data_IF_745611661402
#
_entry.id   IF_745611661402
#
_cell.length_a   1.000
_cell.length_b   1.000
_cell.length_c   1.000
_cell.angle_alpha   90.00
_cell.angle_beta   90.00
_cell.angle_gamma   90.00
#
_symmetry.space_group_name_H-M   'P 1'
#
loop_
_entity.id
_entity.type
_entity.pdbx_description
1 polymer ?
#
# COMPACT_ATOMS: atom_id res chain seq x y z
N UNK A 1 21.38 9.12 26.59
CA UNK A 1 20.87 7.78 26.36
C UNK A 1 19.74 7.96 25.25
N UNK A 2 18.92 9.04 24.90
CA UNK A 2 18.48 9.27 23.75
C UNK A 2 19.03 8.93 22.42
N UNK A 3 20.12 9.95 22.13
CA UNK A 3 21.23 9.71 20.77
C UNK A 3 21.37 8.84 19.83
N UNK A 4 21.82 7.72 21.18
CA UNK A 4 21.92 6.52 20.29
C UNK A 4 20.61 5.51 19.39
N UNK A 5 19.58 6.21 19.87
CA UNK A 5 18.21 5.23 19.06
C UNK A 5 17.97 6.39 17.72
N UNK A 6 18.02 7.23 17.38
CA UNK A 6 18.31 8.09 15.84
C UNK A 6 19.68 8.40 15.13
N UNK A 7 19.82 7.93 13.98
CA UNK A 7 20.74 8.17 13.02
C UNK A 7 21.49 9.60 13.03
N UNK A 8 20.16 10.59 13.10
CA UNK A 8 20.78 12.24 12.66
C UNK A 8 19.52 12.86 13.45
N UNK A 9 20.11 14.43 13.49
CA UNK A 9 19.41 15.19 14.45
C UNK A 9 18.22 15.88 13.20
N UNK A 10 17.99 15.44 12.10
CA UNK A 10 16.68 15.39 11.37
C UNK A 10 15.65 14.48 11.88
N UNK A 11 15.77 13.67 11.76
CA UNK A 11 14.62 11.90 12.69
C UNK A 11 14.35 12.36 14.03
N UNK A 12 15.60 12.83 14.77
CA UNK A 12 15.27 13.32 16.47
C UNK A 12 14.59 14.70 16.40
N UNK A 13 14.62 16.04 16.22
CA UNK A 13 13.69 16.54 15.51
C UNK A 13 12.08 15.89 15.02
N UNK A 14 11.75 15.47 14.06
CA UNK A 14 10.76 14.59 13.67
C UNK A 14 10.27 14.35 14.49
N UNK A 15 10.88 13.15 15.51
CA UNK A 15 10.51 12.16 16.65
C UNK A 15 10.01 13.10 18.04
N UNK A 16 10.35 14.21 17.78
CA UNK A 16 10.16 15.25 18.88
C UNK A 16 9.16 16.16 19.09
N UNK A 17 8.88 16.29 17.82
CA UNK A 17 8.00 17.52 17.03
C UNK A 17 6.63 15.96 17.58
N UNK A 18 7.27 14.87 17.34
CA UNK A 18 5.60 13.39 17.53
C UNK A 18 5.14 13.40 18.39
N UNK A 19 6.48 13.33 19.75
CA UNK A 19 5.93 13.29 20.96
C UNK A 19 5.70 14.23 21.69
N UNK A 20 6.07 15.45 21.54
CA UNK A 20 5.22 16.39 22.13
C UNK A 20 3.66 16.47 21.70
N UNK A 21 3.43 16.74 20.30
CA UNK A 21 2.32 16.44 20.05
C UNK A 21 1.46 14.95 20.77
N UNK A 22 2.44 14.11 21.17
CA UNK A 22 1.26 12.58 21.52
C UNK A 22 1.31 13.34 23.24
N UNK A 23 1.67 13.95 23.45
CA UNK A 23 2.06 13.96 24.84
C UNK A 23 0.82 15.11 25.62
N UNK A 24 1.10 16.17 24.55
CA UNK A 24 0.41 17.44 24.86
C UNK A 24 -1.02 17.89 24.36
N UNK A 25 -1.39 16.84 23.66
CA UNK A 25 -2.41 17.16 22.42
C UNK A 25 -3.65 16.20 22.17
N UNK A 26 -4.61 16.27 22.49
CA UNK A 26 -5.65 15.13 21.97
C UNK A 26 -6.31 14.77 20.76
N UNK A 27 -5.50 15.15 19.34
CA UNK A 27 -5.16 14.77 18.43
C UNK A 27 -3.97 15.14 17.72
N UNK A 28 -3.60 14.94 16.75
CA UNK A 28 -2.29 14.88 16.01
C UNK A 28 -2.93 14.88 14.62
N UNK A 29 -1.65 15.62 14.26
CA UNK A 29 -1.90 16.30 13.18
C UNK A 29 -1.45 15.39 12.24
N UNK A 30 -2.10 15.27 10.74
CA UNK A 30 -1.21 14.24 9.74
C UNK A 30 -2.23 14.58 8.58
N UNK A 31 -1.19 14.26 7.45
CA UNK A 31 -1.28 14.48 5.90
C UNK A 31 -2.07 13.44 5.05
N UNK A 32 -3.08 13.52 4.35
CA UNK A 32 -3.75 12.79 3.75
C UNK A 32 -2.60 12.74 1.93
N UNK A 33 -2.25 11.78 1.46
CA UNK A 33 -1.49 11.30 0.59
C UNK A 33 -2.71 11.74 -0.68
N UNK A 34 -3.94 12.00 -0.67
CA UNK A 34 -4.90 12.62 -1.92
C UNK A 34 -4.76 12.13 -2.95
N UNK A 35 -5.52 11.12 -3.47
CA UNK A 35 -4.59 10.54 -4.91
C UNK A 35 -5.38 11.57 -5.95
N UNK A 36 -6.27 12.83 -5.70
CA UNK A 36 -6.18 13.80 -6.94
C UNK A 36 -5.85 15.25 -6.59
N UNK A 37 -4.80 15.62 -5.73
CA UNK A 37 -4.37 16.99 -5.23
C UNK A 37 -3.29 17.10 -3.53
N UNK A 38 -3.31 18.35 -3.40
CA UNK A 38 -2.32 19.09 -2.52
C UNK A 38 -2.68 18.18 -1.47
N UNK A 39 -2.06 17.63 -0.34
CA UNK A 39 -2.12 17.18 0.79
C UNK A 39 -3.29 17.67 1.75
N UNK A 40 -4.28 17.27 2.02
CA UNK A 40 -5.19 17.75 3.15
C UNK A 40 -4.87 17.33 4.50
N UNK A 41 -4.49 18.50 5.52
CA UNK A 41 -4.21 18.40 6.60
C UNK A 41 -5.39 18.00 7.34
N UNK A 42 -5.43 17.03 7.98
CA UNK A 42 -6.47 16.44 9.28
C UNK A 42 -5.88 16.25 10.94
N UNK A 43 -6.86 16.15 11.71
CA UNK A 43 -6.50 16.05 12.96
C UNK A 43 -6.99 14.67 13.50
N UNK A 44 -6.23 14.09 13.67
CA UNK A 44 -6.85 12.44 13.98
C UNK A 44 -6.65 12.72 15.66
N UNK A 45 -7.93 11.77 16.06
CA UNK A 45 -7.65 11.88 17.69
C UNK A 45 -7.07 10.75 18.35
N UNK A 46 -6.31 11.61 19.39
CA UNK A 46 -5.00 10.55 19.77
C UNK A 46 -5.68 9.08 20.31
N UNK A 47 -6.72 9.17 20.64
CA UNK A 47 -7.97 7.91 21.36
C UNK A 47 -7.82 6.79 20.35
N UNK A 48 -8.51 7.59 18.90
CA UNK A 48 -8.44 6.50 17.64
C UNK A 48 -7.56 5.90 17.38
N UNK A 49 -5.96 6.27 17.62
CA UNK A 49 -4.36 6.19 17.33
C UNK A 49 -3.96 4.89 18.04
N UNK A 50 -4.25 5.12 19.51
CA UNK A 50 -4.47 4.41 20.82
C UNK A 50 -5.08 3.41 20.69
N UNK A 51 -6.40 3.32 20.03
CA UNK A 51 -7.48 1.64 19.54
C UNK A 51 -6.98 1.39 18.24
N UNK A 52 -6.76 1.64 16.93
CA UNK A 52 -5.99 1.11 16.64
C UNK A 52 -4.65 0.19 16.65
N UNK A 53 -3.73 0.36 17.11
CA UNK A 53 -2.60 0.57 18.13
C UNK A 53 -2.81 -0.90 18.47
N UNK A 54 -3.76 -0.68 19.67
CA UNK A 54 -4.86 -1.76 20.41
C UNK A 54 -4.62 -3.20 20.00
N UNK A 55 -6.04 -2.83 18.53
CA UNK A 55 -5.86 -4.14 17.64
C UNK A 55 -4.84 -4.38 16.91
N UNK A 56 -4.13 -4.04 16.45
CA UNK A 56 -2.91 -4.65 15.83
C UNK A 56 -1.84 -5.21 16.99
N UNK A 57 -1.96 -4.54 17.98
CA UNK A 57 -1.00 -5.48 18.56
C UNK A 57 -1.58 -6.73 19.37
N UNK A 58 -3.07 -6.86 19.64
CA UNK A 58 -3.81 -8.35 19.81
C UNK A 58 -4.08 -8.98 18.46
N UNK A 59 -3.99 -8.09 17.60
CA UNK A 59 -4.08 -9.55 16.22
C UNK A 59 -2.88 -10.39 16.16
N UNK A 60 -1.92 -9.84 16.58
CA UNK A 60 0.00 -10.44 16.49
C UNK A 60 0.10 -11.12 17.66
N UNK A 61 -0.78 -10.95 18.62
CA UNK A 61 -0.24 -11.00 20.63
C UNK A 61 0.92 -11.05 20.32
N UNK A 62 1.23 -9.36 20.22
CA UNK A 62 2.57 -9.02 20.63
C UNK A 62 2.47 -8.67 22.30
N UNK A 63 3.66 -8.90 22.52
CA UNK A 63 4.37 -8.97 23.88
C UNK A 63 4.62 -7.10 24.45
N UNK A 64 4.66 -6.86 25.81
CA UNK A 64 6.02 -5.46 25.99
C UNK A 64 6.87 -6.11 26.10
N UNK A 65 7.45 -4.99 25.53
CA UNK A 65 9.49 -4.58 25.57
C UNK A 65 10.09 -5.20 24.25
N UNK A 66 9.61 -5.85 23.28
CA UNK A 66 9.74 -6.19 21.83
C UNK A 66 10.38 -5.22 21.15
N UNK A 67 11.36 -5.30 20.14
CA UNK A 67 12.12 -4.71 19.56
C UNK A 67 11.92 -4.22 18.59
N UNK A 68 10.92 -3.53 18.07
CA UNK A 68 10.38 -2.29 16.87
C UNK A 68 11.32 -1.87 16.16
N UNK A 69 11.11 -1.44 14.80
CA UNK A 69 11.49 -0.75 13.64
C UNK A 69 10.51 -0.02 12.70
N UNK A 70 11.26 1.86 12.93
CA UNK A 70 10.44 2.77 12.35
C UNK A 70 11.47 3.12 11.42
N UNK A 71 10.89 3.12 10.15
CA UNK A 71 11.63 3.07 8.98
C UNK A 71 10.56 3.79 8.18
N UNK A 72 9.65 4.44 8.48
CA UNK A 72 8.25 5.09 7.58
C UNK A 72 8.21 6.47 8.02
N UNK A 73 8.30 7.53 7.01
CA UNK A 73 8.51 8.75 7.19
C UNK A 73 7.17 9.17 8.38
N UNK A 74 7.87 10.23 9.48
CA UNK A 74 7.16 10.70 10.54
C UNK A 74 6.19 11.40 9.88
N UNK A 75 6.31 12.02 8.87
CA UNK A 75 5.40 12.78 8.09
C UNK A 75 4.27 12.10 7.72
N UNK A 76 4.00 11.14 7.52
CA UNK A 76 2.85 10.11 7.13
C UNK A 76 2.08 9.63 8.62
N UNK A 77 0.20 9.04 8.21
CA UNK A 77 0.13 8.45 9.20
C UNK A 77 0.78 6.86 9.65
N UNK A 78 1.56 6.48 8.63
CA UNK A 78 2.35 5.25 8.66
C UNK A 78 3.24 4.78 9.76
N UNK A 79 4.14 5.98 9.73
CA UNK A 79 5.35 6.28 10.21
C UNK A 79 5.01 6.89 11.50
N UNK A 80 3.73 7.66 11.97
CA UNK A 80 3.65 8.03 13.53
C UNK A 80 2.81 6.39 14.11
N UNK A 81 1.86 5.96 13.22
CA UNK A 81 1.19 4.75 13.82
C UNK A 81 2.10 3.79 14.07
N UNK A 82 3.33 3.59 13.90
CA UNK A 82 4.98 2.74 14.70
C UNK A 82 4.89 3.15 15.89
N UNK A 83 5.01 4.62 15.66
CA UNK A 83 5.50 4.79 17.03
C UNK A 83 4.66 4.76 18.32
N UNK A 84 2.94 5.61 17.75
CA UNK A 84 1.41 5.12 18.52
C UNK A 84 2.08 3.27 19.09
N UNK A 85 2.10 2.97 18.12
CA UNK A 85 2.31 1.14 18.74
C UNK A 85 3.08 0.96 19.62
N UNK A 86 4.26 1.66 19.58
CA UNK A 86 5.52 1.44 20.24
C UNK A 86 5.29 1.97 21.40
N UNK A 87 4.32 3.39 21.22
CA UNK A 87 4.18 3.45 22.92
C UNK A 87 2.97 2.72 24.14
N UNK A 88 2.10 2.50 23.08
CA UNK A 88 0.68 1.88 23.47
C UNK A 88 0.97 0.07 24.09
N UNK A 89 1.95 -0.11 23.27
CA UNK A 89 3.04 -1.41 23.39
C UNK A 89 3.93 -1.81 24.54
N UNK A 90 4.03 -0.65 25.00
CA UNK A 90 5.36 0.03 25.45
C UNK A 90 7.01 -0.91 25.17
N UNK A 91 7.37 -1.14 23.50
CA UNK A 91 8.38 -1.77 22.75
C UNK A 91 9.35 -1.04 23.10
N UNK A 92 10.46 -1.39 22.82
CA UNK A 92 11.56 -0.50 22.35
C UNK A 92 11.95 -0.77 21.01
N UNK A 93 12.40 0.73 20.61
CA UNK A 93 12.08 0.95 19.21
C UNK A 93 13.31 1.96 18.95
N UNK A 94 13.89 1.50 17.59
CA UNK A 94 14.50 2.36 17.11
C UNK A 94 13.84 3.12 15.40
N UNK A 95 14.60 4.66 15.67
CA UNK A 95 14.13 5.36 13.94
C UNK A 95 15.74 5.44 13.50
N UNK A 96 15.05 4.68 11.95
CA UNK A 96 15.90 4.70 10.52
C UNK A 96 15.44 6.01 9.67
N UNK A 97 16.24 6.64 9.02
CA UNK A 97 15.97 7.25 7.87
C UNK A 97 15.84 6.64 7.00
N UNK A 98 14.21 6.95 6.84
CA UNK A 98 12.82 6.47 5.39
C UNK A 98 13.87 6.62 4.08
N UNK A 99 14.26 5.08 3.52
CA UNK A 99 15.06 4.78 2.49
C UNK A 99 14.43 3.73 1.69
N UNK A 100 14.79 3.52 0.85
CA UNK A 100 14.89 2.72 -0.31
C UNK A 100 14.76 1.10 0.07
N UNK A 101 15.87 0.88 0.64
CA UNK A 101 16.71 -0.25 1.74
C UNK A 101 16.81 0.28 3.64
N UNK A 102 15.87 0.43 4.13
CA UNK A 102 16.13 0.66 5.69
C UNK A 102 16.72 -0.40 6.36
N UNK A 103 17.17 -1.67 5.81
CA UNK A 103 17.88 -2.41 6.60
C UNK A 103 19.23 -2.50 6.73
N UNK A 104 19.85 -1.27 5.50
CA UNK A 104 21.32 -2.15 5.17
C UNK A 104 22.32 -1.84 6.28
N UNK A 105 21.96 -0.64 7.23
CA UNK A 105 22.62 -0.40 8.69
C UNK A 105 21.89 -1.08 9.82
N UNK A 106 21.43 -1.82 9.91
CA UNK A 106 20.43 -2.57 10.81
C UNK A 106 21.13 -4.20 11.02
N UNK A 107 21.90 -4.56 12.23
CA UNK A 107 22.25 -6.01 12.18
C UNK A 107 21.79 -6.46 13.24
N UNK A 108 20.60 -5.95 13.92
CA UNK A 108 20.13 -6.34 15.30
C UNK A 108 18.78 -7.43 14.57
N UNK A 109 18.08 -8.18 15.62
CA UNK A 109 17.04 -8.94 15.48
C UNK A 109 15.73 -7.76 15.68
N UNK A 110 15.04 -7.95 14.79
CA UNK A 110 13.70 -7.32 15.16
C UNK A 110 12.32 -7.84 14.96
N UNK A 111 11.68 -7.90 16.05
CA UNK A 111 10.24 -7.91 16.33
C UNK A 111 9.24 -7.71 15.52
N UNK A 112 9.26 -6.48 15.11
CA UNK A 112 7.91 -6.00 14.54
C UNK A 112 8.12 -4.79 13.84
N UNK A 113 8.12 -4.50 12.35
CA UNK A 113 8.13 -3.48 11.68
C UNK A 113 7.23 -3.10 10.44
N UNK A 114 6.98 -2.04 10.30
CA UNK A 114 6.05 -2.00 8.84
C UNK A 114 6.94 -1.45 7.48
N UNK A 115 6.74 -1.92 6.19
CA UNK A 115 7.17 -1.58 4.88
C UNK A 115 6.28 -1.25 4.11
N UNK A 116 6.83 -0.53 3.30
CA UNK A 116 6.37 -0.01 1.87
C UNK A 116 6.42 -1.32 0.82
N UNK A 117 6.28 -2.04 0.31
CA UNK A 117 6.08 -2.56 -0.97
C UNK A 117 7.68 -2.44 -1.67
N UNK A 118 7.97 -1.47 -1.62
CA UNK A 118 9.01 -0.86 -2.78
C UNK A 118 10.72 -1.36 -1.73
N UNK A 119 10.26 -0.82 0.02
CA UNK A 119 11.27 -1.52 0.77
C UNK A 119 11.22 -2.73 0.89
N UNK A 120 10.30 -3.49 0.91
CA UNK A 120 10.49 -4.84 1.15
C UNK A 120 11.10 -5.41 -0.21
N UNK A 121 10.81 -5.30 -0.96
CA UNK A 121 11.51 -5.87 -2.56
C UNK A 121 12.78 -5.40 -2.71
N UNK A 122 13.52 -4.10 -2.27
CA UNK A 122 14.82 -3.55 -2.50
C UNK A 122 15.31 -4.46 -1.36
N UNK A 123 14.90 -5.01 -0.11
CA UNK A 123 15.56 -5.47 1.20
C UNK A 123 15.91 -6.94 0.47
N UNK A 124 14.74 -7.82 -0.46
CA UNK A 124 15.06 -8.91 -0.40
C UNK A 124 15.88 -9.13 -1.66
N UNK A 125 15.91 -8.06 -2.58
CA UNK A 125 17.18 -8.41 -3.36
C UNK A 125 18.42 -8.07 -2.58
N UNK A 126 18.33 -6.80 -1.93
CA UNK A 126 19.96 -6.15 -1.85
C UNK A 126 20.65 -7.14 -0.62
N UNK A 127 20.09 -7.67 0.93
CA UNK A 127 20.18 -8.05 1.71
C UNK A 127 18.77 -9.25 2.13
N UNK A 128 19.01 -10.09 1.27
CA UNK A 128 17.55 -10.98 1.62
C UNK A 128 17.73 -11.97 3.38
N UNK A 129 19.49 -11.92 3.72
CA UNK A 129 19.75 -12.15 5.25
C UNK A 129 19.09 -11.80 6.09
N UNK A 130 19.15 -10.24 5.81
CA UNK A 130 18.59 -9.60 7.08
C UNK A 130 17.03 -9.52 7.16
N UNK A 131 16.28 -9.87 6.16
CA UNK A 131 14.85 -9.78 6.57
C UNK A 131 14.88 -11.42 7.32
N UNK A 132 15.21 -12.22 7.50
CA UNK A 132 15.32 -13.57 8.45
C UNK A 132 15.41 -13.03 9.62
N UNK A 133 16.02 -11.95 10.12
CA UNK A 133 15.93 -11.58 11.28
C UNK A 133 14.62 -10.76 11.82
N UNK A 134 13.58 -11.02 11.10
CA UNK A 134 12.45 -9.92 11.31
C UNK A 134 11.54 -11.04 11.56
N UNK A 135 11.05 -11.26 13.04
CA UNK A 135 9.88 -11.63 12.94
C UNK A 135 8.79 -11.51 12.30
N UNK A 136 7.90 -10.45 12.39
CA UNK A 136 6.90 -10.19 11.83
C UNK A 136 6.75 -8.83 11.12
N UNK A 137 6.54 -8.54 10.09
CA UNK A 137 6.54 -7.31 8.95
C UNK A 137 5.07 -7.75 8.36
N UNK A 138 4.73 -6.26 8.35
CA UNK A 138 3.44 -5.63 8.03
C UNK A 138 3.94 -4.69 6.57
N UNK A 139 3.16 -4.82 5.39
CA UNK A 139 3.22 -4.51 4.19
C UNK A 139 1.96 -3.43 4.01
N UNK A 140 2.38 -2.28 3.46
CA UNK A 140 1.46 -1.87 2.81
C UNK A 140 1.28 -0.15 2.35
N UNK A 141 0.57 0.58 2.66
CA UNK A 141 0.88 2.02 1.58
C UNK A 141 0.78 1.98 0.36
N UNK A 142 0.80 0.78 -0.43
CA UNK A 142 0.71 0.71 -1.69
C UNK A 142 0.14 -0.91 -2.28
N UNK A 143 0.16 -0.47 -3.91
CA UNK A 143 -0.15 -2.31 -3.99
C UNK A 143 1.41 -2.80 -4.39
N UNK A 144 1.11 -4.29 -3.68
CA UNK A 144 1.97 -5.29 -3.80
C UNK A 144 2.06 -5.81 -4.95
N UNK A 145 3.13 -5.80 -5.58
CA UNK A 145 3.35 -7.17 -7.26
C UNK A 145 3.25 -8.46 -6.93
N UNK A 146 2.73 -9.33 -8.22
CA UNK A 146 3.09 -10.80 -8.10
C UNK A 146 4.53 -10.84 -8.15
N UNK A 147 5.30 -9.87 -8.84
CA UNK A 147 6.94 -10.24 -8.59
C UNK A 147 7.38 -9.87 -7.40
N UNK A 148 6.66 -9.35 -6.67
CA UNK A 148 7.07 -9.33 -4.99
C UNK A 148 6.59 -10.20 -4.21
N UNK A 149 5.56 -10.77 -4.33
CA UNK A 149 4.94 -11.99 -4.05
C UNK A 149 5.58 -13.11 -4.06
N UNK A 150 5.94 -13.71 -5.43
CA UNK A 150 7.59 -14.62 -6.01
C UNK A 150 8.30 -14.51 -5.30
N UNK A 151 8.81 -13.39 -4.96
CA UNK A 151 10.33 -13.37 -4.56
C UNK A 151 10.15 -13.31 -2.75
N UNK A 152 9.10 -13.33 -2.27
CA UNK A 152 8.90 -13.61 -0.50
C UNK A 152 8.58 -15.15 -0.90
N UNK A 153 7.93 -15.48 -1.72
CA UNK A 153 8.19 -17.05 -2.15
C UNK A 153 9.82 -17.90 -2.16
N UNK A 154 10.47 -17.30 -3.05
CA UNK A 154 11.84 -17.86 -3.10
C UNK A 154 12.34 -17.77 -1.77
N UNK A 155 12.37 -16.42 -0.83
CA UNK A 155 12.88 -16.26 0.35
C UNK A 155 12.15 -17.17 1.73
N UNK A 156 11.32 -17.84 0.83
CA UNK A 156 10.55 -18.86 2.10
C UNK A 156 9.53 -18.05 3.08
N UNK A 157 9.31 -16.69 2.82
CA UNK A 157 9.08 -16.29 3.95
C UNK A 157 7.46 -15.43 3.72
N UNK A 158 6.82 -15.49 4.95
CA UNK A 158 5.74 -15.42 4.70
C UNK A 158 5.12 -13.55 5.87
N UNK A 159 4.74 -12.43 5.00
CA UNK A 159 4.20 -11.37 5.44
C UNK A 159 3.10 -10.84 5.55
N UNK A 160 2.46 -9.75 5.89
CA UNK A 160 1.02 -9.75 6.25
C UNK A 160 1.14 -7.76 5.14
N UNK A 161 0.27 -8.48 4.36
CA UNK A 161 -0.51 -7.57 3.45
C UNK A 161 -1.52 -6.79 4.64
N UNK A 162 -1.85 -5.17 4.69
CA UNK A 162 -2.90 -4.47 5.53
C UNK A 162 -3.62 -3.83 4.55
N UNK A 163 -4.74 -3.91 4.61
CA UNK A 163 -5.63 -3.06 4.19
C UNK A 163 -6.23 -1.66 5.07
N UNK A 164 -6.02 -0.92 4.59
CA UNK A 164 -6.54 0.53 5.56
C UNK A 164 -6.17 2.00 4.70
N UNK A 165 -6.79 3.00 5.14
CA UNK A 165 -6.63 4.00 4.76
C UNK A 165 -6.31 5.01 5.92
N UNK A 166 -6.02 6.24 5.56
CA UNK A 166 -5.82 7.35 6.53
C UNK A 166 -7.32 7.71 7.14
N UNK A 167 -8.10 7.78 6.82
CA UNK A 167 -9.69 7.90 7.05
C UNK A 167 -9.82 6.82 8.02
N UNK A 168 -9.38 5.77 8.37
CA UNK A 168 -9.74 4.63 9.17
C UNK A 168 -8.62 4.41 9.79
N UNK A 169 -7.42 5.15 10.36
CA UNK A 169 -6.31 5.70 11.24
C UNK A 169 -5.24 4.98 10.71
N UNK A 170 -5.53 3.64 10.11
CA UNK A 170 -4.67 2.25 10.07
C UNK A 170 -5.20 1.47 9.06
N UNK A 171 -4.10 0.45 8.94
CA UNK A 171 -5.27 -0.74 8.77
C UNK A 171 -6.51 -1.55 9.58
N UNK A 172 -7.60 -2.10 8.85
CA UNK A 172 -8.79 -2.68 9.41
C UNK A 172 -8.57 -4.22 9.18
N UNK A 173 -7.86 -4.49 8.28
CA UNK A 173 -7.81 -5.88 7.77
C UNK A 173 -5.86 -6.04 7.67
N UNK A 174 -6.02 -7.44 7.16
CA UNK A 174 -4.61 -7.95 7.24
C UNK A 174 -4.94 -9.34 5.77
N UNK A 175 -3.83 -9.69 5.69
CA UNK A 175 -3.86 -10.98 5.03
C UNK A 175 -2.37 -11.48 4.27
N UNK A 176 -2.25 -12.74 4.72
CA UNK A 176 -0.61 -13.50 4.32
C UNK A 176 -0.24 -13.37 2.91
N UNK A 177 0.74 -12.85 2.44
CA UNK A 177 1.01 -13.07 1.15
C UNK A 177 2.79 -13.66 1.23
N UNK A 178 3.22 -14.30 0.25
CA UNK A 178 4.42 -14.73 0.30
C UNK A 178 4.58 -16.43 -0.07
N UNK A 179 5.35 -17.40 1.21
CA UNK A 179 4.96 -18.33 1.38
C UNK A 179 3.55 -18.87 1.45
N UNK A 180 2.98 -18.45 2.84
CA UNK A 180 1.80 -18.91 2.60
C UNK A 180 1.05 -17.67 2.04
N UNK A 181 -0.12 -17.88 1.03
CA UNK A 181 -0.64 -16.72 0.48
C UNK A 181 -2.57 -16.93 0.44
N UNK A 182 -2.78 -16.21 1.54
CA UNK A 182 -4.38 -15.51 1.95
C UNK A 182 -5.32 -15.32 0.23
N UNK A 183 -6.49 -15.42 -0.12
CA UNK A 183 -6.78 -14.63 -1.04
C UNK A 183 -7.50 -13.66 -0.32
N UNK A 184 -7.80 -13.42 1.17
CA UNK A 184 -8.84 -13.12 1.49
C UNK A 184 -8.31 -12.40 2.77
N UNK A 185 -8.81 -11.24 2.98
CA UNK A 185 -8.24 -9.97 4.25
C UNK A 185 -9.17 -10.29 5.54
N UNK A 186 -8.94 -10.92 6.23
CA UNK A 186 -9.23 -11.03 7.82
C UNK A 186 -9.33 -9.79 8.46
N UNK A 187 -10.74 -8.70 9.20
CA UNK A 187 -10.45 -7.61 9.60
C UNK A 187 -9.85 -7.95 11.22
N UNK A 188 -9.40 -6.79 11.75
CA UNK A 188 -9.03 -6.39 13.26
C UNK A 188 -10.28 -7.12 13.69
N UNK A 189 -10.00 -7.64 15.10
CA UNK A 189 -11.15 -7.15 16.15
C UNK A 189 -12.05 -6.18 16.48
N UNK A 190 -13.46 -6.30 16.44
CA UNK A 190 -14.11 -5.12 16.74
C UNK A 190 -14.62 -4.10 15.21
N UNK A 191 -14.02 -4.82 13.66
CA UNK A 191 -14.39 -4.41 12.27
C UNK A 191 -15.10 -4.98 11.96
N UNK A 192 -16.42 -5.31 11.34
CA UNK A 192 -17.23 -5.55 10.43
C UNK A 192 -17.18 -5.07 9.15
N UNK A 193 -17.61 -5.92 8.04
CA UNK A 193 -17.46 -5.54 6.81
C UNK A 193 -18.59 -5.86 6.39
N UNK A 194 -19.34 -4.93 4.89
CA UNK A 194 -20.13 -5.20 4.37
C UNK A 194 -19.93 -4.11 2.87
N UNK A 195 -21.36 -4.69 2.09
CA UNK A 195 -20.92 -3.66 0.55
C UNK A 195 -22.36 -3.38 0.10
N UNK A 196 -22.14 -2.52 -0.34
CA UNK A 196 -23.50 -1.64 -1.17
C UNK A 196 -23.10 -1.60 -2.18
N UNK A 197 -23.76 -2.30 -3.34
CA UNK A 197 -23.77 -2.07 -4.79
C UNK A 197 -22.02 -2.26 -5.37
N UNK A 198 -21.24 -3.40 -4.47
CA UNK A 198 -20.24 -3.62 -4.73
C UNK A 198 -19.03 -3.45 -3.88
N UNK A 199 -19.29 -1.53 -3.82
CA UNK A 199 -18.29 -1.20 -2.90
C UNK A 199 -18.17 -1.39 -1.24
N UNK A 200 -17.21 -1.73 -0.62
CA UNK A 200 -16.87 -2.14 0.67
C UNK A 200 -17.68 -1.16 1.51
N UNK A 201 -18.13 -1.13 2.67
CA UNK A 201 -18.77 -0.44 4.03
C UNK A 201 -17.88 -1.17 5.21
N UNK A 202 -17.35 -0.32 5.51
CA UNK A 202 -17.07 -0.52 6.83
C UNK A 202 -17.42 0.27 8.34
N UNK A 203 -17.63 -1.37 9.02
CA UNK A 203 -18.60 -1.04 10.39
C UNK A 203 -17.47 -1.10 11.17
N UNK A 204 -16.87 0.22 11.79
CA UNK A 204 -15.91 -0.24 13.08
C UNK A 204 -16.61 1.33 14.37
N UNK A 205 -17.65 1.12 14.92
CA UNK A 205 -18.35 1.65 15.92
C UNK A 205 -17.83 1.95 17.07
N UNK A 206 -16.65 1.26 17.77
CA UNK A 206 -15.65 1.85 18.31
C UNK A 206 -14.64 3.17 18.25
N UNK A 207 -14.88 3.31 16.91
CA UNK A 207 -13.82 4.39 15.94
C UNK A 207 -14.93 5.30 15.31
N UNK A 208 -16.04 4.65 14.89
CA UNK A 208 -16.80 5.60 13.99
C UNK A 208 -18.41 5.66 14.15
N UNK A 209 -19.07 6.75 14.66
CA UNK A 209 -20.50 6.58 14.54
C UNK A 209 -21.36 6.02 13.34
N UNK A 210 -20.72 6.59 12.09
CA UNK A 210 -21.00 5.93 10.93
C UNK A 210 -20.22 4.61 10.48
N UNK A 211 -21.18 4.00 9.76
CA UNK A 211 -20.49 3.67 8.95
C UNK A 211 -19.52 3.84 7.84
N UNK A 212 -18.10 3.87 7.41
CA UNK A 212 -17.68 4.56 6.23
C UNK A 212 -18.10 3.53 5.01
N UNK A 213 -18.30 4.24 3.77
CA UNK A 213 -17.76 3.69 2.47
C UNK A 213 -16.80 4.45 2.00
N UNK A 214 -16.18 3.27 0.93
CA UNK A 214 -15.44 3.40 0.62
C UNK A 214 -15.45 3.24 -1.07
N UNK A 215 -14.69 3.17 -1.88
CA UNK A 215 -14.75 2.97 -3.44
C UNK A 215 -13.68 1.98 -3.68
N UNK A 216 -13.44 1.06 -2.67
CA UNK A 216 -13.10 -0.10 -3.01
C UNK A 216 -13.93 -0.90 -3.05
N UNK A 217 -13.81 -2.04 -4.25
CA UNK A 217 -14.55 -3.01 -4.84
C UNK A 217 -14.39 -4.36 -4.20
N UNK A 218 -15.33 -5.06 -3.39
CA UNK A 218 -15.12 -6.42 -2.80
C UNK A 218 -16.39 -7.44 -3.44
N UNK A 219 -15.59 -8.15 -2.67
CA UNK A 219 -16.51 -9.60 -2.83
C UNK A 219 -16.42 -10.02 -1.24
N UNK A 220 -17.37 -9.89 -0.36
CA UNK A 220 -17.84 -10.46 0.65
C UNK A 220 -17.69 -11.79 1.17
N UNK A 221 -17.16 -12.39 1.93
CA UNK A 221 -17.84 -14.05 2.48
C UNK A 221 -18.35 -14.43 3.90
N UNK A 222 -17.77 -13.24 4.41
CA UNK A 222 -18.53 -13.01 6.30
C UNK A 222 -17.89 -11.81 6.19
N UNK A 223 -18.91 -11.37 7.74
CA UNK A 223 -18.70 -9.75 7.87
C UNK A 223 -17.22 -9.58 8.66
N UNK A 224 -16.49 -10.67 8.60
CA UNK A 224 -14.98 -10.53 9.10
C UNK A 224 -13.95 -10.80 8.02
N UNK A 225 -14.35 -11.23 6.89
CA UNK A 225 -13.98 -11.91 5.94
C UNK A 225 -13.91 -11.41 4.13
N UNK A 226 -13.10 -10.58 3.80
CA UNK A 226 -13.56 -10.49 2.53
C UNK A 226 -12.51 -10.80 1.07
N UNK A 227 -12.56 -10.49 0.14
CA UNK A 227 -11.55 -10.54 -1.21
C UNK A 227 -11.76 -9.19 -1.51
N UNK A 228 -10.59 -8.38 -1.64
CA UNK A 228 -10.27 -7.03 -2.69
C UNK A 228 -10.10 -7.32 -3.84
N UNK A 229 -11.03 -6.31 -4.51
CA UNK A 229 -11.35 -6.72 -6.06
C UNK A 229 -10.88 -5.99 -7.50
N UNK A 230 -10.41 -4.67 -6.67
CA UNK A 230 -10.05 -3.36 -6.94
C UNK A 230 -11.02 -2.12 -6.32
N UNK A 231 -10.49 -1.14 -7.40
CA UNK A 231 -11.37 -0.05 -6.80
C UNK A 231 -12.24 0.49 -8.35
N UNK A 232 -13.30 0.90 -7.58
CA UNK A 232 -15.20 1.74 -8.49
C UNK A 232 -14.69 2.67 -8.74
N UNK A 233 -13.18 3.76 -8.72
CA UNK A 233 -13.19 4.65 -9.71
C UNK A 233 -12.25 4.81 -10.61
N UNK A 234 -11.27 3.73 -10.54
CA UNK A 234 -10.58 3.11 -11.68
C UNK A 234 -11.11 2.35 -12.49
N UNK A 235 -12.29 1.60 -12.55
CA UNK A 235 -13.02 1.14 -13.48
C UNK A 235 -13.54 2.13 -14.73
N UNK A 236 -12.65 0.87 -15.72
CA UNK A 236 -13.16 1.45 -17.40
C UNK A 236 -14.52 0.51 -17.94
N UNK A 237 -15.02 1.42 -18.48
CA UNK A 237 -16.32 1.01 -19.31
C UNK A 237 -16.17 1.57 -20.96
N UNK A 238 -15.51 -0.13 -21.36
CA UNK A 238 -14.96 -0.54 -22.86
C UNK A 238 -15.93 -1.03 -23.16
N UNK A 239 -16.96 -0.58 -24.00
CA UNK A 239 -18.06 -1.33 -25.10
C UNK A 239 -19.47 -1.63 -24.42
N UNK A 240 -19.12 -0.98 -23.62
CA UNK A 240 -20.37 -1.76 -22.17
C UNK A 240 -19.72 -2.96 -21.22
N UNK A 241 -18.37 -3.12 -21.67
CA UNK A 241 -18.06 -4.10 -20.54
C UNK A 241 -17.07 -3.24 -19.59
N UNK A 242 -17.49 -3.56 -17.85
CA UNK A 242 -16.71 -2.92 -17.02
C UNK A 242 -15.50 -3.86 -17.08
N UNK A 243 -14.49 -3.20 -16.87
CA UNK A 243 -12.63 -3.67 -16.90
C UNK A 243 -12.74 -3.36 -15.42
N UNK A 244 -11.91 -3.71 -14.87
CA UNK A 244 -10.89 -3.80 -13.57
C UNK A 244 -9.84 -3.56 -14.06
N UNK A 245 -8.88 -2.48 -13.81
CA UNK A 245 -7.64 -2.45 -14.13
C UNK A 245 -6.46 -2.87 -13.55
N UNK A 246 -6.78 -2.91 -12.59
CA UNK A 246 -6.01 -3.75 -11.28
C UNK A 246 -5.59 -5.47 -11.44
N UNK A 247 -7.01 -5.88 -11.52
CA UNK A 247 -7.43 -6.81 -12.00
C UNK A 247 -6.67 -7.42 -13.39
N UNK A 248 -6.42 -6.71 -14.00
CA UNK A 248 -5.25 -6.87 -15.36
C UNK A 248 -3.63 -6.76 -15.04
N UNK A 249 -3.75 -5.24 -14.39
CA UNK A 249 -2.68 -5.20 -13.72
C UNK A 249 -1.91 -6.41 -12.53
N UNK A 250 -2.54 -7.11 -12.18
CA UNK A 250 -2.24 -8.09 -11.43
C UNK A 250 -1.84 -9.55 -12.60
N UNK A 251 -3.23 -9.84 -13.81
CA UNK A 251 -2.68 -10.56 -14.53
C UNK A 251 -1.41 -10.25 -15.54
N UNK A 252 -1.06 -9.06 -15.79
CA UNK A 252 0.06 -8.89 -16.38
C UNK A 252 1.21 -8.63 -15.99
N UNK A 253 1.10 -8.84 -14.59
CA UNK A 253 2.25 -8.53 -13.97
C UNK A 253 3.53 -9.28 -14.17
N UNK A 254 3.39 -10.63 -14.28
CA UNK A 254 4.17 -11.58 -14.92
C UNK A 254 4.94 -11.62 -16.31
N UNK A 255 4.19 -10.52 -17.10
CA UNK A 255 4.48 -10.77 -18.38
C UNK A 255 5.74 -9.68 -18.88
N UNK A 256 4.85 -8.09 -17.72
CA UNK A 256 5.51 -7.07 -18.24
C UNK A 256 6.84 -6.62 -17.19
N UNK A 257 8.12 -6.70 -17.19
CA UNK A 257 8.81 -6.68 -16.67
C UNK A 257 9.36 -5.06 -16.21
N UNK A 258 8.39 -4.43 -15.96
CA UNK A 258 8.52 -2.95 -15.18
C UNK A 258 7.90 -2.70 -14.81
N UNK A 259 7.38 -1.48 -14.27
CA UNK A 259 6.70 -0.77 -13.21
C UNK A 259 5.53 0.13 -14.75
N UNK A 260 3.93 -0.47 -14.01
CA UNK A 260 3.39 -0.35 -14.98
C UNK A 260 1.68 -0.34 -14.42
N UNK A 261 0.91 0.36 -15.26
CA UNK A 261 -0.68 0.49 -14.71
C UNK A 261 -1.67 0.51 -16.19
N UNK A 262 -2.68 0.23 -16.18
CA UNK A 262 -3.94 0.22 -17.20
C UNK A 262 -4.77 1.30 -16.71
N UNK A 263 -4.88 2.52 -17.86
CA UNK A 263 -5.71 3.00 -17.90
C UNK A 263 -7.27 3.06 -18.58
N UNK A 264 -8.08 3.91 -18.80
CA UNK A 264 -9.09 4.05 -19.76
C UNK A 264 -8.45 5.35 -20.59
N UNK A 265 -8.56 5.59 -21.91
CA UNK A 265 -8.72 6.82 -22.93
C UNK A 265 -10.09 6.80 -23.94
N UNK A 266 -10.50 8.10 -23.78
CA UNK A 266 -11.50 8.59 -24.11
C UNK A 266 -11.81 7.42 -25.71
N UNK A 267 -12.68 6.94 -26.28
CA UNK A 267 -12.57 6.72 -27.17
C UNK A 267 -14.40 6.36 -28.17
N UNK A 268 -14.39 7.34 -29.42
CA UNK A 268 -16.05 7.49 -29.90
C UNK A 268 -16.50 5.95 -30.01
N UNK A 269 -16.12 5.23 -30.29
CA UNK A 269 -16.76 3.85 -30.52
C UNK A 269 -16.99 2.98 -29.32
N UNK A 270 -15.86 3.16 -28.50
CA UNK A 270 -16.17 2.55 -27.21
C UNK A 270 -16.32 2.85 -25.71
N UNK A 271 -16.78 4.65 -26.21
CA UNK A 271 -16.50 5.01 -24.52
C UNK A 271 -15.15 5.39 -24.10
N UNK A 272 -14.52 4.01 -23.39
CA UNK A 272 -12.74 4.05 -23.55
C UNK A 272 -12.53 3.25 -24.35
N UNK A 273 -11.50 3.28 -24.18
CA UNK A 273 -10.45 1.99 -25.28
C UNK A 273 -9.16 2.14 -23.72
N UNK A 274 -9.10 0.37 -23.39
CA UNK A 274 -7.79 0.52 -22.58
C UNK A 274 -6.73 0.74 -23.19
N UNK A 275 -5.90 1.35 -22.43
CA UNK A 275 -4.20 1.55 -22.54
C UNK A 275 -3.40 1.62 -21.50
N UNK A 276 -2.12 1.28 -22.03
CA UNK A 276 -1.06 0.57 -21.10
C UNK A 276 -0.23 1.28 -21.01
N UNK A 277 0.63 2.21 -19.61
CA UNK A 277 1.80 3.16 -19.41
C UNK A 277 2.11 2.21 -18.73
N UNK A 278 3.82 2.80 -19.03
CA UNK A 278 4.94 1.66 -19.15
C UNK A 278 6.20 2.61 -18.54
N UNK A 279 6.49 2.29 -17.46
CA UNK A 279 7.70 3.05 -16.43
C UNK A 279 9.23 2.27 -16.94
N UNK A 280 9.76 2.69 -18.71
CA UNK A 280 10.36 2.29 -19.16
C UNK A 280 11.13 3.15 -19.94
N UNK A 281 12.44 3.53 -19.89
CA UNK A 281 13.41 4.32 -20.61
C UNK A 281 13.94 3.03 -22.30
N UNK A 282 14.01 2.18 -22.17
CA UNK A 282 14.43 1.40 -23.01
C UNK A 282 13.56 0.63 -24.24
N UNK A 283 12.08 1.59 -24.62
CA UNK A 283 11.18 1.74 -25.54
C UNK A 283 10.67 0.02 -26.18
N UNK A 284 10.54 -0.89 -24.67
CA UNK A 284 9.88 -1.66 -24.66
C UNK A 284 8.52 -1.96 -25.28
N UNK A 285 8.75 -2.87 -26.29
CA UNK A 285 7.15 -3.06 -27.18
C UNK A 285 6.29 -4.33 -26.67
N UNK A 286 5.56 -3.93 -26.20
CA UNK A 286 4.48 -5.09 -25.51
C UNK A 286 4.17 -5.92 -26.56
N UNK A 287 3.81 -6.89 -26.98
CA UNK A 287 3.76 -7.66 -27.74
C UNK A 287 2.12 -8.69 -27.42
N UNK A 288 1.09 -8.28 -28.14
CA UNK A 288 -0.64 -8.43 -28.06
C UNK A 288 -0.27 -10.59 -27.92
N UNK A 289 0.27 -11.38 -28.85
CA UNK A 289 0.61 -12.30 -28.16
C UNK A 289 0.46 -12.86 -27.36
N UNK A 290 1.72 -12.41 -26.16
CA UNK A 290 1.97 -12.72 -25.09
C UNK A 290 0.48 -12.38 -23.98
N UNK A 291 0.04 -11.16 -24.45
CA UNK A 291 -1.10 -10.85 -23.41
C UNK A 291 -2.39 -11.57 -23.84
N UNK A 292 -2.87 -12.15 -24.59
CA UNK A 292 -3.58 -13.09 -25.10
C UNK A 292 -3.50 -14.41 -24.26
N UNK A 293 -2.73 -14.82 -23.91
CA UNK A 293 -2.39 -16.12 -22.79
C UNK A 293 -2.74 -15.88 -21.54
N UNK A 294 -2.71 -14.39 -21.10
CA UNK A 294 -3.14 -13.94 -20.01
C UNK A 294 -4.50 -13.24 -19.35
N UNK A 295 -4.98 -12.78 -20.79
CA UNK A 295 -5.86 -11.91 -20.35
C UNK A 295 -6.86 -12.01 -21.35
N UNK A 296 -8.03 -12.32 -21.31
CA UNK A 296 -9.67 -12.20 -21.66
C UNK A 296 -9.69 -11.17 -22.75
N UNK A 297 -10.11 -11.33 -23.90
CA UNK A 297 -10.45 -10.78 -25.02
C UNK A 297 -10.65 -9.54 -24.86
N UNK A 298 -11.40 -8.93 -23.73
CA UNK A 298 -11.65 -7.63 -23.59
C UNK A 298 -10.41 -6.70 -22.65
N UNK A 299 -9.87 -7.52 -22.31
CA UNK A 299 -8.93 -6.62 -21.49
C UNK A 299 -7.51 -6.30 -22.01
N UNK A 300 -7.75 -6.77 -23.50
CA UNK A 300 -6.09 -6.80 -23.79
C UNK A 300 -6.50 -4.91 -24.34
N UNK A 301 -5.51 -4.55 -24.14
CA UNK A 301 -5.18 -2.84 -24.04
C UNK A 301 -4.71 -2.73 -25.50
N UNK A 302 -5.53 -1.73 -25.68
CA UNK A 302 -5.53 -1.54 -27.10
C UNK A 302 -4.30 -0.38 -27.74
N UNK A 303 -3.84 0.53 -27.06
CA UNK A 303 -2.43 1.23 -26.99
C UNK A 303 -1.94 1.12 -26.29
N UNK A 304 -0.11 1.29 -25.96
CA UNK A 304 0.49 1.74 -24.88
C UNK A 304 1.68 3.04 -25.11
N UNK A 305 2.43 3.25 -24.13
CA UNK A 305 3.15 4.32 -23.89
C UNK A 305 4.13 4.04 -22.90
N UNK A 306 5.56 4.40 -23.37
CA UNK A 306 6.53 4.06 -22.46
C UNK A 306 6.96 5.33 -21.83
N UNK A 307 7.29 6.19 -20.53
CA UNK A 307 7.53 7.36 -20.00
C UNK A 307 8.92 6.61 -19.21
N UNK A 308 9.58 7.84 -19.04
CA UNK A 308 10.82 8.12 -18.41
C UNK A 308 10.65 7.63 -16.43
N UNK A 309 9.57 8.04 -16.48
CA UNK A 309 9.04 7.96 -14.89
C UNK A 309 7.47 8.35 -14.31
N UNK A 310 6.90 7.53 -13.56
CA UNK A 310 5.82 8.13 -13.34
C UNK A 310 5.82 8.86 -11.86
N UNK A 311 4.61 9.98 -12.20
CA UNK A 311 4.31 11.16 -11.17
C UNK A 311 4.33 10.12 -9.86
N UNK A 312 4.81 10.99 -8.81
CA UNK A 312 4.59 9.71 -7.23
C UNK A 312 4.19 10.80 -6.12
N UNK A 313 3.11 10.44 -5.34
CA UNK A 313 3.39 11.03 -4.50
C UNK A 313 4.57 11.22 -3.35
N UNK A 314 4.53 11.52 -1.95
CA UNK A 314 4.86 11.66 -1.25
C UNK A 314 5.82 10.25 -0.88
N UNK A 315 4.87 9.48 -0.02
CA UNK A 315 4.71 8.18 0.12
C UNK A 315 5.67 6.92 -0.86
N UNK A 316 5.40 7.73 -2.07
CA UNK A 316 5.57 6.61 -3.39
C UNK A 316 4.89 5.87 -3.84
N UNK A 317 3.39 6.34 -3.69
CA UNK A 317 2.51 5.55 -4.69
C UNK A 317 2.28 6.65 -6.23
N UNK A 318 2.01 5.65 -7.14
CA UNK A 318 1.99 6.14 -8.55
C UNK A 318 0.92 7.06 -8.43
N UNK A 319 1.05 8.27 -8.94
CA UNK A 319 -0.34 9.36 -8.89
C UNK A 319 -0.69 9.46 -10.68
N UNK A 320 -1.24 8.19 -11.07
CA UNK A 320 -2.05 7.86 -12.42
C UNK A 320 -2.39 8.85 -13.19
N UNK A 321 -3.27 10.28 -12.69
CA UNK A 321 -3.76 11.41 -13.33
C UNK A 321 -2.73 11.87 -13.73
N UNK A 322 -1.87 12.08 -12.55
CA UNK A 322 -0.80 13.20 -13.15
C UNK A 322 0.04 12.47 -14.07
N UNK A 323 0.24 11.31 -14.16
CA UNK A 323 1.56 10.60 -15.03
C UNK A 323 0.48 10.89 -16.51
N UNK A 324 -1.08 11.10 -16.58
CA UNK A 324 -1.21 11.10 -17.60
C UNK A 324 -1.23 12.19 -18.04
N UNK A 325 -1.99 13.49 -17.52
CA UNK A 325 -1.76 14.49 -18.16
C UNK A 325 -0.62 14.89 -18.67
N UNK A 326 0.40 14.60 -18.31
CA UNK A 326 1.71 15.14 -18.91
C UNK A 326 2.15 14.57 -20.06
N UNK A 327 1.26 13.51 -20.74
CA UNK A 327 1.10 12.63 -21.69
C UNK A 327 0.84 13.31 -22.93
N UNK A 328 1.16 13.98 -24.02
CA UNK A 328 0.43 14.19 -25.42
C UNK A 328 -0.11 13.04 -25.82
N UNK A 329 -1.52 13.62 -26.40
CA UNK A 329 -2.14 12.50 -27.00
C UNK A 329 -1.61 11.68 -28.60
N UNK A 330 -0.55 12.31 -29.26
CA UNK A 330 -0.02 11.21 -30.09
C UNK A 330 0.95 10.77 -29.86
N UNK A 331 1.24 10.35 -28.68
CA UNK A 331 2.55 10.06 -28.28
C UNK A 331 1.98 7.96 -28.10
N UNK A 332 0.73 7.81 -28.09
CA UNK A 332 0.14 6.74 -28.17
C UNK A 332 0.44 5.31 -29.12
N UNK A 333 1.01 4.16 -29.00
CA UNK A 333 1.28 3.31 -29.87
C UNK A 333 0.33 2.42 -30.02
N UNK A 334 -0.08 1.64 -30.99
CA UNK A 334 -0.90 0.24 -31.28
C UNK A 334 -0.62 -0.70 -30.44
N UNK A 335 -0.71 -1.25 -30.32
CA UNK A 335 -0.06 -3.03 -29.34
C UNK A 335 -0.66 -3.86 -30.68
N UNK A 336 0.18 -4.51 -31.04
CA UNK A 336 0.27 -5.03 -32.13
C UNK A 336 0.53 -6.58 -32.06
#
# INVERSE_FOLDING_TARGET
MISSRFQNEALSKAFLKFKTEWDDNDSIEVFTSGSTGKPKKIFIPKQKMILSATKTIRFFNIQEGINALVCLSLDTIAGKMMLARSFVGKWKWKIVEPSVNPLKSIDENIDFVALAPLQLERILIECPEKIQRIKTIIVGGAPVSNSLINLLRENELTVYQTFGMTETVSHIALRKIGKETDVFYKTVDGVEVSEINGDLVIHYFEMFEDPIRTNDVVKIISPKLFEWLGRSDFMINSGGVKLNPEKIEQKLSDVIPFSFFITGLNDDRLGQKLALVIENNSNFIPEKLRFQRVLDKFEIPKVYINVMEFDRTKSGKVNRLKTIQNIQSNDWKAIV
#
